data_IF_663588047945
#
_entry.id   IF_663588047945
#
_cell.length_a   1.000
_cell.length_b   1.000
_cell.length_c   1.000
_cell.angle_alpha   90.00
_cell.angle_beta   90.00
_cell.angle_gamma   90.00
#
_symmetry.space_group_name_H-M   'P 1'
#
loop_
_entity.id
_entity.type
_entity.pdbx_description
1 polymer ?
#
# COMPACT_ATOMS: atom_id res chain seq x y z
N UNK A 1 -26.21 64.13 25.03
CA UNK A 1 -26.60 63.26 23.79
C UNK A 1 -25.61 62.08 23.60
N UNK A 2 -25.28 61.03 24.92
CA UNK A 2 -26.80 60.01 24.62
C UNK A 2 -26.22 59.45 23.01
N UNK A 3 -25.96 58.03 23.39
CA UNK A 3 -26.30 56.79 23.85
C UNK A 3 -25.63 55.92 23.35
N UNK A 4 -25.27 55.01 24.70
CA UNK A 4 -25.01 53.72 24.91
C UNK A 4 -25.72 52.38 24.61
N UNK A 5 -25.47 51.39 23.98
CA UNK A 5 -25.70 50.33 23.61
C UNK A 5 -24.63 49.44 24.08
N UNK A 6 -25.06 48.54 25.20
CA UNK A 6 -24.40 46.95 26.16
C UNK A 6 -24.85 45.87 25.46
N UNK A 7 -24.07 45.02 25.16
CA UNK A 7 -24.62 43.67 24.89
C UNK A 7 -24.79 42.69 25.95
N UNK A 8 -26.01 41.67 25.57
CA UNK A 8 -26.27 41.03 26.27
C UNK A 8 -25.48 39.51 26.69
N UNK A 9 -25.79 39.09 27.32
CA UNK A 9 -24.55 37.42 28.01
C UNK A 9 -26.05 36.70 27.69
N UNK A 10 -25.70 35.59 26.91
CA UNK A 10 -26.56 34.06 27.17
C UNK A 10 -26.38 33.47 28.19
N UNK A 11 -26.73 33.05 28.73
CA UNK A 11 -27.40 32.03 29.37
C UNK A 11 -27.83 30.69 28.99
N UNK A 12 -27.56 29.70 29.50
CA UNK A 12 -27.96 28.12 28.90
C UNK A 12 -29.39 27.47 29.50
N UNK A 13 -30.04 27.07 28.58
CA UNK A 13 -31.41 26.50 28.98
C UNK A 13 -31.37 25.56 29.85
N UNK A 14 -32.57 25.69 30.38
CA UNK A 14 -32.82 24.51 31.73
C UNK A 14 -34.42 23.58 31.09
N UNK A 15 -33.56 22.35 31.11
CA UNK A 15 -34.63 21.25 30.75
C UNK A 15 -36.12 21.44 31.12
N UNK A 16 -37.32 21.78 31.00
CA UNK A 16 -38.58 21.71 32.57
C UNK A 16 -39.19 19.92 32.18
N UNK A 17 -39.57 19.20 33.16
CA UNK A 17 -40.14 18.59 33.50
C UNK A 17 -41.80 18.91 32.81
N UNK A 18 -42.10 17.97 32.29
CA UNK A 18 -44.00 18.01 32.66
C UNK A 18 -44.22 16.42 32.96
N UNK A 19 -45.30 17.05 33.86
CA UNK A 19 -46.04 15.81 34.45
C UNK A 19 -46.97 15.35 33.82
N UNK A 20 -47.70 14.28 33.50
CA UNK A 20 -49.06 13.58 33.07
C UNK A 20 -49.07 12.36 34.45
N UNK A 21 -50.23 12.92 35.00
CA UNK A 21 -51.11 11.83 35.61
C UNK A 21 -51.18 10.16 35.51
N UNK A 22 -51.31 9.61 37.15
CA UNK A 22 -51.49 8.04 37.24
C UNK A 22 -52.55 7.29 36.63
N UNK A 23 -51.97 6.13 36.62
CA UNK A 23 -52.62 5.28 37.35
C UNK A 23 -53.24 4.05 36.74
N UNK A 24 -52.07 2.45 36.78
CA UNK A 24 -52.63 1.30 37.29
C UNK A 24 -51.92 0.78 37.69
N UNK A 25 -51.85 0.19 38.93
CA UNK A 25 -51.30 -0.91 39.71
C UNK A 25 -51.11 -1.90 39.36
N UNK A 26 -49.78 -2.39 39.37
CA UNK A 26 -49.32 -4.29 39.36
C UNK A 26 -48.12 -3.74 40.22
N UNK A 27 -48.02 -4.30 41.85
CA UNK A 27 -46.79 -4.52 42.79
C UNK A 27 -46.06 -5.86 42.13
N UNK A 28 -44.95 -5.88 41.95
CA UNK A 28 -43.82 -6.67 41.74
C UNK A 28 -43.47 -7.16 43.49
N UNK A 29 -43.84 -8.29 43.59
CA UNK A 29 -43.06 -9.00 44.57
C UNK A 29 -41.55 -8.64 45.17
N UNK A 30 -41.25 -8.22 46.54
CA UNK A 30 -40.15 -7.75 47.49
C UNK A 30 -39.00 -9.06 47.36
N UNK A 31 -38.90 -10.05 46.23
CA UNK A 31 -38.02 -10.99 46.04
C UNK A 31 -37.20 -10.11 44.98
N UNK A 32 -36.95 -9.16 44.76
CA UNK A 32 -36.53 -8.75 43.10
C UNK A 32 -35.47 -7.65 43.47
N UNK A 33 -35.52 -7.39 44.66
CA UNK A 33 -34.88 -6.09 45.37
C UNK A 33 -32.95 -6.24 45.82
N UNK A 34 -32.70 -7.27 45.99
CA UNK A 34 -31.73 -8.45 46.69
C UNK A 34 -30.79 -8.90 45.01
N UNK A 35 -30.82 -8.18 44.24
CA UNK A 35 -29.87 -8.57 43.18
C UNK A 35 -29.46 -7.45 42.14
N UNK A 36 -29.21 -6.23 42.28
CA UNK A 36 -28.81 -5.05 41.88
C UNK A 36 -27.77 -4.27 42.04
N UNK A 37 -27.08 -4.69 42.91
CA UNK A 37 -25.80 -4.13 43.62
C UNK A 37 -24.23 -4.91 43.73
N UNK A 38 -23.94 -5.71 42.51
CA UNK A 38 -22.52 -5.88 42.42
C UNK A 38 -22.27 -6.85 40.93
N UNK A 39 -22.72 -5.75 40.20
CA UNK A 39 -21.48 -5.59 38.50
C UNK A 39 -20.33 -5.15 38.84
N UNK A 40 -19.30 -6.28 39.70
CA UNK A 40 -17.94 -5.59 40.35
C UNK A 40 -17.53 -5.70 37.81
N UNK A 41 -17.38 -4.35 38.01
CA UNK A 41 -16.60 -4.08 36.78
C UNK A 41 -15.56 -5.36 36.75
N UNK A 42 -15.09 -6.25 36.17
CA UNK A 42 -14.34 -7.27 35.88
C UNK A 42 -12.90 -5.85 35.02
N UNK A 43 -12.24 -5.65 35.89
CA UNK A 43 -11.27 -4.85 35.54
C UNK A 43 -10.99 -5.78 34.91
N UNK A 44 -10.29 -5.52 33.34
CA UNK A 44 -9.46 -6.51 32.42
C UNK A 44 -8.34 -6.24 33.44
N UNK A 45 -7.65 -7.88 32.91
CA UNK A 45 -6.11 -8.04 33.56
C UNK A 45 -5.84 -7.47 32.99
N UNK A 46 -5.32 -6.14 32.34
CA UNK A 46 -4.68 -5.80 31.47
C UNK A 46 -2.95 -6.46 31.18
N UNK A 47 -3.26 -7.81 30.76
CA UNK A 47 -1.72 -8.46 30.15
C UNK A 47 -1.50 -6.98 29.54
N UNK A 48 -0.12 -6.69 29.97
CA UNK A 48 0.79 -5.61 29.46
C UNK A 48 1.01 -6.27 28.16
N UNK A 49 0.94 -5.18 27.13
CA UNK A 49 1.42 -5.38 25.60
C UNK A 49 2.29 -6.19 25.25
N UNK A 50 2.25 -7.17 24.80
CA UNK A 50 3.63 -7.87 24.16
C UNK A 50 4.77 -7.03 24.01
N UNK A 51 5.60 -7.24 24.27
CA UNK A 51 7.37 -6.49 23.71
C UNK A 51 7.89 -7.25 22.86
N UNK A 52 8.63 -7.14 21.96
CA UNK A 52 9.55 -7.73 21.65
C UNK A 52 10.97 -7.62 22.61
N UNK A 53 11.11 -6.85 23.49
CA UNK A 53 12.10 -6.69 24.56
C UNK A 53 12.07 -7.70 25.73
N UNK A 54 10.84 -8.14 26.21
CA UNK A 54 10.28 -9.03 27.20
C UNK A 54 11.26 -9.89 27.53
N UNK A 55 12.15 -9.80 28.76
CA UNK A 55 13.07 -11.45 28.87
C UNK A 55 12.11 -12.43 28.95
N UNK A 56 12.77 -13.37 27.73
CA UNK A 56 11.70 -14.28 27.48
C UNK A 56 12.71 -15.77 28.29
N UNK A 57 11.87 -15.91 28.92
CA UNK A 57 12.65 -17.92 29.78
C UNK A 57 12.87 -18.67 28.36
N UNK A 58 13.89 -19.24 28.31
CA UNK A 58 14.11 -20.78 27.18
C UNK A 58 12.53 -21.29 27.51
N UNK A 59 12.33 -21.46 28.42
CA UNK A 59 11.13 -22.50 28.37
C UNK A 59 10.00 -21.76 27.82
N UNK A 60 9.90 -20.66 27.82
CA UNK A 60 8.87 -19.39 26.88
C UNK A 60 9.00 -19.47 25.41
N UNK A 61 10.32 -19.19 25.25
CA UNK A 61 10.76 -19.25 23.80
C UNK A 61 10.76 -20.71 23.39
N UNK A 62 11.19 -21.63 23.63
CA UNK A 62 10.83 -22.86 23.15
C UNK A 62 9.55 -23.40 22.69
N UNK A 63 8.29 -22.28 23.42
CA UNK A 63 7.18 -22.74 22.95
C UNK A 63 6.43 -21.98 22.00
N UNK A 64 7.07 -20.69 21.39
CA UNK A 64 7.24 -20.18 20.65
C UNK A 64 7.29 -20.93 19.07
N UNK A 65 6.77 -20.36 18.29
CA UNK A 65 6.33 -20.77 16.90
C UNK A 65 7.36 -20.42 16.03
N UNK A 66 8.51 -19.17 16.31
CA UNK A 66 9.66 -18.91 15.85
C UNK A 66 10.84 -19.10 16.02
N UNK A 67 12.13 -19.27 16.06
CA UNK A 67 13.34 -19.02 16.81
C UNK A 67 13.29 -17.49 17.59
N UNK A 68 13.94 -17.55 18.96
CA UNK A 68 14.08 -16.46 19.41
C UNK A 68 16.12 -16.54 19.57
N UNK A 69 16.58 -15.26 19.31
CA UNK A 69 17.65 -15.02 19.43
C UNK A 69 18.27 -14.34 20.56
N UNK A 70 19.24 -14.79 21.13
CA UNK A 70 20.20 -13.68 22.01
C UNK A 70 21.10 -12.98 21.73
N UNK A 71 21.10 -11.81 22.07
CA UNK A 71 22.04 -10.41 21.52
C UNK A 71 23.82 -11.02 21.41
N UNK A 72 24.19 -11.00 20.48
CA UNK A 72 26.15 -11.16 20.53
C UNK A 72 26.53 -10.28 21.64
N UNK A 73 27.41 -10.89 21.71
CA UNK A 73 28.14 -10.18 22.86
C UNK A 73 29.14 -9.24 23.00
N UNK A 74 29.35 -8.88 21.74
CA UNK A 74 30.05 -7.64 21.64
C UNK A 74 29.18 -6.39 20.72
N UNK A 75 29.61 -5.06 20.84
CA UNK A 75 29.50 -3.90 19.63
C UNK A 75 29.52 -4.59 18.52
N UNK A 76 28.59 -4.30 17.63
CA UNK A 76 28.44 -4.33 15.91
C UNK A 76 28.45 -2.87 15.81
N UNK A 77 29.06 -2.83 14.40
CA UNK A 77 28.99 -1.89 13.97
C UNK A 77 27.73 -1.91 12.66
N UNK A 78 26.83 -0.78 13.07
CA UNK A 78 25.69 -0.76 12.09
C UNK A 78 26.01 -0.68 10.55
N UNK A 79 26.95 -0.08 10.26
CA UNK A 79 26.62 -0.08 9.15
C UNK A 79 27.33 -1.44 7.81
N UNK A 80 28.22 -2.31 8.67
CA UNK A 80 29.14 -3.26 8.07
C UNK A 80 28.01 -4.48 8.23
N UNK A 81 27.02 -3.93 9.34
CA UNK A 81 25.84 -5.39 9.48
C UNK A 81 24.79 -5.18 8.21
N UNK A 82 24.59 -3.69 8.40
CA UNK A 82 23.43 -3.83 7.18
C UNK A 82 24.04 -4.02 5.62
N UNK A 83 25.45 -3.92 5.40
CA UNK A 83 25.79 -4.56 4.43
C UNK A 83 26.10 -5.85 4.03
N UNK A 84 26.20 -6.84 5.20
CA UNK A 84 26.77 -8.32 5.56
C UNK A 84 24.69 -8.86 5.29
N UNK A 85 23.73 -8.00 5.99
CA UNK A 85 22.61 -8.62 5.44
C UNK A 85 22.56 -8.37 3.59
N UNK A 86 22.43 -7.05 3.34
CA UNK A 86 22.16 -6.86 1.78
C UNK A 86 23.02 -7.87 0.88
N UNK A 87 24.36 -7.89 0.95
CA UNK A 87 25.29 -9.15 0.69
C UNK A 87 24.52 -10.49 0.43
N UNK A 88 24.04 -11.14 1.52
CA UNK A 88 23.26 -12.19 2.18
C UNK A 88 22.12 -12.45 1.02
N UNK A 89 21.46 -11.20 0.92
CA UNK A 89 20.50 -11.49 0.02
C UNK A 89 20.75 -11.23 -1.66
N UNK A 90 21.52 -10.38 -2.19
CA UNK A 90 22.19 -10.81 -3.14
C UNK A 90 23.04 -12.16 -3.66
N UNK A 91 23.30 -12.88 -2.58
CA UNK A 91 23.82 -14.32 -2.23
C UNK A 91 22.79 -15.26 -3.32
N UNK A 92 21.66 -15.10 -2.75
CA UNK A 92 20.44 -16.33 -2.94
C UNK A 92 19.38 -15.75 -3.72
N UNK A 93 19.66 -14.57 -3.90
CA UNK A 93 18.19 -14.16 -4.48
C UNK A 93 18.39 -12.97 -5.35
N UNK A 94 18.27 -13.17 -6.60
CA UNK A 94 18.57 -12.17 -8.31
C UNK A 94 17.74 -11.23 -8.09
N UNK A 95 18.03 -10.03 -7.23
CA UNK A 95 17.41 -8.69 -7.34
C UNK A 95 18.33 -7.29 -7.51
N UNK A 96 17.69 -6.22 -7.58
CA UNK A 96 18.78 -5.25 -7.85
C UNK A 96 19.42 -4.60 -6.41
N UNK A 97 20.48 -3.96 -6.23
CA UNK A 97 20.88 -3.95 -5.10
C UNK A 97 20.39 -2.85 -4.32
N UNK A 98 19.52 -1.59 -4.57
CA UNK A 98 18.91 -0.98 -3.85
C UNK A 98 17.35 -1.62 -3.47
N UNK A 99 17.27 -2.48 -3.74
CA UNK A 99 16.24 -4.03 -3.24
C UNK A 99 16.47 -4.55 -2.43
N UNK A 100 17.77 -4.86 -2.48
CA UNK A 100 18.24 -5.55 -1.33
C UNK A 100 18.51 -5.05 -0.24
N UNK A 101 19.14 -3.44 -0.48
CA UNK A 101 19.26 -2.64 0.64
C UNK A 101 17.95 -1.97 1.42
N UNK A 102 16.68 -1.96 0.67
CA UNK A 102 15.23 -1.89 1.30
C UNK A 102 15.02 -3.17 1.76
N UNK A 103 15.16 -3.91 1.53
CA UNK A 103 14.76 -5.45 2.29
C UNK A 103 15.87 -5.50 3.23
N UNK A 104 16.89 -5.36 3.10
CA UNK A 104 17.94 -5.20 4.55
C UNK A 104 17.56 -3.75 5.57
N UNK A 105 17.36 -3.03 5.35
CA UNK A 105 16.63 -2.06 6.38
C UNK A 105 15.47 -2.48 6.85
N UNK A 106 14.54 -2.92 6.33
CA UNK A 106 13.11 -3.24 6.16
C UNK A 106 13.43 -4.77 7.43
N UNK A 107 14.15 -5.51 7.22
CA UNK A 107 15.00 -6.61 7.73
C UNK A 107 15.29 -6.01 9.50
N UNK A 108 16.27 -5.35 9.50
CA UNK A 108 16.44 -4.55 10.42
C UNK A 108 15.00 -3.85 11.53
N UNK A 109 14.30 -3.41 10.44
CA UNK A 109 13.14 -2.33 11.17
C UNK A 109 11.89 -3.69 11.91
N UNK A 110 12.24 -4.78 11.64
CA UNK A 110 11.32 -5.92 12.47
C UNK A 110 11.98 -6.08 13.69
N UNK A 111 12.55 -5.82 14.00
CA UNK A 111 13.75 -6.02 15.74
C UNK A 111 13.64 -4.27 16.61
N UNK A 112 12.98 -3.52 15.77
CA UNK A 112 12.83 -2.36 15.79
C UNK A 112 11.37 -1.97 15.68
N UNK A 113 10.54 -2.54 15.55
CA UNK A 113 9.11 -1.86 15.02
C UNK A 113 8.39 -1.06 16.45
N UNK A 114 8.40 -1.53 17.31
CA UNK A 114 7.88 -0.58 18.80
C UNK A 114 8.22 0.40 18.72
N UNK A 115 9.12 1.27 18.10
CA UNK A 115 9.80 2.50 18.43
C UNK A 115 9.13 3.41 17.40
N UNK A 116 8.50 2.56 16.35
CA UNK A 116 8.06 3.54 15.13
C UNK A 116 6.54 3.63 15.40
N UNK A 117 5.93 5.09 14.64
CA UNK A 117 4.50 5.12 14.83
C UNK A 117 3.80 3.87 13.53
N UNK A 118 4.56 4.14 12.66
CA UNK A 118 4.47 3.34 11.51
C UNK A 118 5.62 2.20 10.82
N UNK A 119 4.65 1.13 10.44
CA UNK A 119 5.25 -0.37 10.26
C UNK A 119 4.85 -0.77 8.36
N UNK A 120 6.02 0.40 7.59
CA UNK A 120 5.63 -0.69 6.29
C UNK A 120 5.42 -1.47 6.26
N UNK A 121 4.61 -1.95 4.97
CA UNK A 121 4.46 -3.45 4.79
C UNK A 121 5.52 -3.49 3.80
N UNK A 122 5.90 -4.81 3.33
CA UNK A 122 6.58 -5.44 2.60
C UNK A 122 6.12 -6.35 1.13
N UNK A 123 5.94 -5.59 0.39
CA UNK A 123 5.39 -6.30 -1.02
C UNK A 123 6.50 -6.77 -1.54
N UNK A 124 6.56 -7.61 -1.89
CA UNK A 124 7.16 -8.81 -2.71
C UNK A 124 6.33 -9.20 -3.84
N UNK A 125 6.15 -8.61 -4.89
CA UNK A 125 5.58 -8.49 -6.16
C UNK A 125 6.50 -9.29 -7.58
N UNK A 126 5.88 -9.95 -7.82
CA UNK A 126 6.37 -10.49 -9.49
C UNK A 126 5.38 -10.14 -10.66
N UNK A 127 5.46 -10.12 -11.61
CA UNK A 127 4.55 -10.80 -12.94
C UNK A 127 4.44 -11.79 -13.19
N UNK A 128 4.91 -12.76 -12.90
CA UNK A 128 5.16 -14.33 -13.19
C UNK A 128 5.27 -14.91 -12.30
N UNK A 129 5.03 -16.21 -12.48
CA UNK A 129 5.12 -17.84 -11.87
C UNK A 129 6.47 -17.89 -12.12
N UNK A 130 7.29 -18.48 -11.07
CA UNK A 130 8.54 -18.73 -10.88
C UNK A 130 10.03 -17.92 -10.66
N UNK A 131 8.93 -16.53 -10.34
CA UNK A 131 10.20 -15.64 -9.98
C UNK A 131 10.57 -15.27 -8.71
N UNK A 132 11.46 -16.58 -8.07
CA UNK A 132 12.02 -16.81 -7.20
C UNK A 132 11.16 -15.78 -5.44
N UNK A 133 9.94 -15.20 -5.95
CA UNK A 133 9.69 -15.19 -4.89
C UNK A 133 9.70 -15.76 -2.85
N UNK A 134 9.05 -17.07 -3.38
CA UNK A 134 9.14 -18.12 -2.23
C UNK A 134 10.55 -18.28 -1.39
N UNK A 135 11.69 -17.88 -2.16
CA UNK A 135 13.06 -17.93 -2.38
C UNK A 135 13.26 -16.95 -1.52
N UNK A 136 13.09 -15.37 -1.96
CA UNK A 136 13.25 -14.28 -1.49
C UNK A 136 12.39 -14.25 -0.15
N UNK A 137 11.02 -14.36 0.10
CA UNK A 137 10.60 -14.41 1.59
C UNK A 137 11.08 -15.21 2.46
N UNK A 138 11.39 -16.69 1.99
CA UNK A 138 12.47 -17.14 2.23
C UNK A 138 13.60 -16.99 3.63
N UNK A 139 14.52 -16.52 2.38
CA UNK A 139 15.48 -15.53 2.74
C UNK A 139 15.55 -14.64 4.06
N UNK A 140 14.07 -13.87 3.74
CA UNK A 140 13.95 -12.52 4.60
C UNK A 140 13.15 -13.21 6.64
N UNK A 141 11.94 -14.21 5.98
CA UNK A 141 11.97 -14.87 7.11
C UNK A 141 13.00 -15.42 8.09
N UNK A 142 14.14 -16.14 7.17
CA UNK A 142 15.53 -16.28 8.69
C UNK A 142 15.82 -15.01 8.86
N UNK A 143 15.92 -13.95 8.45
CA UNK A 143 16.86 -12.97 8.79
C UNK A 143 15.33 -12.08 10.03
N UNK A 144 14.92 -12.08 9.90
CA UNK A 144 13.24 -11.33 10.65
C UNK A 144 12.80 -11.33 12.15
N UNK A 145 12.82 -10.61 12.90
CA UNK A 145 12.46 -10.60 13.97
C UNK A 145 11.00 -11.32 14.59
N UNK A 146 11.51 -12.99 15.34
CA UNK A 146 9.84 -13.08 15.26
C UNK A 146 9.28 -13.79 14.12
N UNK A 147 9.53 -14.17 13.05
CA UNK A 147 9.16 -14.08 11.44
C UNK A 147 7.95 -15.93 11.65
N UNK A 148 6.55 -15.23 11.64
CA UNK A 148 5.59 -16.17 11.54
C UNK A 148 4.81 -16.05 9.66
N UNK A 149 5.79 -17.19 8.98
CA UNK A 149 4.95 -17.08 7.89
C UNK A 149 3.50 -17.70 7.79
N UNK A 150 2.67 -17.50 7.59
CA UNK A 150 1.19 -17.23 7.76
C UNK A 150 0.57 -17.84 6.39
N UNK A 151 1.00 -19.27 5.62
CA UNK A 151 0.03 -19.46 4.50
C UNK A 151 -1.39 -20.14 4.88
N UNK A 152 -2.28 -19.39 4.45
CA UNK A 152 -3.51 -19.46 4.34
C UNK A 152 -4.03 -19.20 5.93
N UNK A 153 -3.58 -18.41 6.78
CA UNK A 153 -4.01 -18.55 8.45
C UNK A 153 -5.54 -17.77 8.35
N UNK A 154 -6.46 -18.15 9.44
CA UNK A 154 -7.48 -17.17 9.45
C UNK A 154 -6.84 -15.54 10.06
N UNK A 155 -7.78 -14.77 10.03
CA UNK A 155 -7.39 -13.36 10.46
C UNK A 155 -7.55 -13.66 11.71
N UNK A 156 -9.03 -14.49 12.47
CA UNK A 156 -9.05 -15.04 13.96
C UNK A 156 -8.03 -15.34 14.41
N UNK A 157 -7.03 -16.31 13.69
CA UNK A 157 -5.99 -16.70 14.43
C UNK A 157 -4.75 -15.84 14.45
N UNK A 158 -4.33 -15.46 13.52
CA UNK A 158 -3.49 -13.70 13.17
C UNK A 158 -3.34 -12.62 14.66
N UNK A 159 -4.66 -11.95 14.29
CA UNK A 159 -4.84 -11.15 15.60
C UNK A 159 -4.49 -11.01 17.10
N UNK A 160 -4.78 -12.73 17.08
CA UNK A 160 -4.61 -13.49 18.29
C UNK A 160 -2.95 -13.87 18.49
N UNK A 161 -2.35 -14.03 17.50
CA UNK A 161 -0.94 -14.21 17.51
C UNK A 161 -0.20 -13.27 17.89
N UNK A 162 -0.65 -11.99 17.04
CA UNK A 162 -0.19 -10.83 17.31
C UNK A 162 -0.45 -10.06 19.01
N UNK A 163 -1.52 -9.97 19.14
CA UNK A 163 -1.67 -10.00 20.65
C UNK A 163 -0.75 -10.97 21.80
N UNK A 164 -0.44 -11.88 21.14
CA UNK A 164 0.56 -12.86 22.21
C UNK A 164 1.99 -12.72 21.99
N UNK A 165 2.62 -12.25 20.82
CA UNK A 165 3.63 -12.62 20.06
C UNK A 165 4.33 -11.30 19.54
N UNK A 166 3.59 -10.02 18.75
CA UNK A 166 3.84 -9.26 18.18
C UNK A 166 4.72 -9.84 17.24
N UNK A 167 4.86 -10.63 16.20
CA UNK A 167 5.63 -11.69 15.15
C UNK A 167 5.30 -10.43 14.35
N UNK A 168 6.70 -10.77 13.74
CA UNK A 168 6.49 -10.43 11.71
C UNK A 168 6.24 -11.39 10.78
N UNK A 169 4.67 -10.99 10.60
CA UNK A 169 3.99 -11.67 9.66
C UNK A 169 3.94 -11.61 8.45
N UNK A 170 4.51 -13.25 7.80
CA UNK A 170 4.86 -13.09 6.10
C UNK A 170 3.83 -14.17 5.01
N UNK A 171 2.89 -13.80 3.88
CA UNK A 171 2.06 -13.59 3.47
C UNK A 171 2.56 -14.41 2.52
N UNK A 172 2.78 -15.65 1.91
CA UNK A 172 2.70 -15.90 0.78
C UNK A 172 1.45 -16.55 0.21
N UNK A 173 2.12 -16.39 -1.66
CA UNK A 173 0.42 -16.81 -2.16
C UNK A 173 -0.29 -15.70 -1.81
N UNK A 174 -0.51 -14.47 -1.61
CA UNK A 174 -1.09 -13.51 -1.57
C UNK A 174 -2.37 -13.51 -2.32
N UNK A 175 -2.04 -13.33 -3.81
CA UNK A 175 -2.77 -13.20 -5.18
C UNK A 175 -4.16 -14.18 -4.84
N UNK A 176 -4.14 -15.56 -4.31
CA UNK A 176 -4.64 -16.48 -4.34
C UNK A 176 -5.88 -16.40 -3.08
N UNK A 177 -5.58 -15.36 -1.92
CA UNK A 177 -7.00 -15.29 -1.11
C UNK A 177 -6.82 -13.97 -0.26
N UNK A 178 -6.17 -12.65 -0.80
CA UNK A 178 -6.48 -11.54 0.10
C UNK A 178 -7.62 -10.85 -1.10
N UNK A 179 -7.78 -10.89 -2.05
CA UNK A 179 -8.95 -10.52 -2.74
C UNK A 179 -10.34 -10.45 -2.17
N UNK A 180 -10.32 -12.05 -1.39
CA UNK A 180 -12.08 -11.92 -1.08
C UNK A 180 -12.11 -12.13 0.63
N UNK A 181 -10.71 -11.42 0.77
CA UNK A 181 -10.56 -11.75 2.27
C UNK A 181 -10.80 -10.26 2.94
N UNK A 182 -11.98 -9.44 3.18
CA UNK A 182 -11.73 -8.04 3.77
C UNK A 182 -11.66 -8.02 5.15
N UNK A 183 -11.25 -9.11 5.74
CA UNK A 183 -11.52 -8.91 7.26
C UNK A 183 -9.89 -9.00 7.63
N UNK A 184 -9.07 -9.97 6.80
CA UNK A 184 -7.84 -10.11 6.76
C UNK A 184 -6.98 -8.88 6.07
N UNK A 185 -7.27 -8.28 4.66
CA UNK A 185 -7.12 -6.93 4.47
C UNK A 185 -7.21 -5.90 5.61
N UNK A 186 -8.65 -5.94 6.45
CA UNK A 186 -8.94 -4.63 7.22
C UNK A 186 -7.60 -5.12 8.23
N UNK A 187 -7.23 -6.25 8.84
CA UNK A 187 -6.61 -6.50 9.66
C UNK A 187 -4.93 -6.10 9.65
N UNK A 188 -4.56 -6.38 7.89
CA UNK A 188 -3.87 -5.81 7.53
C UNK A 188 -3.06 -4.52 7.72
N UNK A 189 -4.39 -3.72 7.16
CA UNK A 189 -4.44 -2.28 6.99
C UNK A 189 -4.33 -1.52 7.98
N UNK A 190 -5.28 -1.80 9.59
CA UNK A 190 -5.01 -1.25 10.76
C UNK A 190 -3.87 -1.32 11.43
N UNK A 191 -2.93 -2.36 11.13
CA UNK A 191 -1.22 -3.08 11.66
C UNK A 191 -0.64 -2.23 10.87
N UNK A 192 -0.66 -1.13 10.28
CA UNK A 192 -0.09 -0.28 9.23
C UNK A 192 0.37 0.56 10.56
N UNK A 193 -0.06 1.14 11.31
CA UNK A 193 -0.45 2.24 12.76
C UNK A 193 -0.46 1.86 13.95
N UNK A 194 0.61 2.13 15.24
CA UNK A 194 0.83 1.59 16.51
C UNK A 194 -0.46 1.39 17.32
N UNK A 195 -1.35 2.72 16.90
CA UNK A 195 -2.77 2.53 17.22
C UNK A 195 -4.03 1.80 16.74
N UNK A 196 -3.21 1.03 15.58
CA UNK A 196 -4.24 -0.08 15.02
C UNK A 196 -4.99 -1.84 15.90
N UNK A 197 -6.15 -1.31 15.83
CA UNK A 197 -6.36 -2.99 16.59
C UNK A 197 -7.56 -2.97 15.49
N UNK A 198 -8.17 -4.32 15.64
CA UNK A 198 -9.64 -4.68 15.03
C UNK A 198 -10.30 -5.60 16.35
N UNK A 199 -11.58 -5.42 16.40
CA UNK A 199 -13.04 -5.32 17.55
C UNK A 199 -13.44 -7.20 17.47
N UNK A 200 -13.44 -7.72 18.02
CA UNK A 200 -14.10 -8.71 17.72
C UNK A 200 -14.67 -9.16 19.35
N UNK A 201 -16.02 -9.60 18.91
CA UNK A 201 -17.07 -10.47 19.77
C UNK A 201 -16.14 -11.65 20.65
N UNK A 202 -16.12 -11.44 21.90
CA UNK A 202 -15.35 -12.62 22.45
C UNK A 202 -16.53 -13.52 23.42
N UNK A 203 -16.78 -14.30 23.73
CA UNK A 203 -17.80 -14.88 24.34
C UNK A 203 -17.28 -15.34 26.15
N UNK A 204 -17.39 -14.67 27.00
CA UNK A 204 -17.39 -14.01 28.65
C UNK A 204 -18.46 -14.80 29.26
N UNK A 205 -18.79 -16.36 29.71
CA UNK A 205 -19.59 -17.24 30.64
C UNK A 205 -20.79 -17.28 29.87
N UNK A 206 -22.03 -16.56 29.56
CA UNK A 206 -23.29 -16.46 28.74
C UNK A 206 -23.14 -15.28 27.91
N UNK A 207 -22.81 -14.69 27.97
CA UNK A 207 -22.09 -13.22 27.51
C UNK A 207 -21.57 -12.81 25.84
N UNK A 208 -21.75 -12.07 25.19
CA UNK A 208 -20.59 -11.36 24.19
C UNK A 208 -20.17 -10.29 24.64
N UNK A 209 -19.24 -10.02 24.71
CA UNK A 209 -18.49 -8.81 24.56
C UNK A 209 -17.65 -8.14 23.57
N UNK A 210 -17.22 -7.21 23.39
CA UNK A 210 -16.41 -6.75 22.47
C UNK A 210 -15.22 -6.53 22.88
N UNK A 211 -13.84 -7.19 22.46
CA UNK A 211 -12.67 -7.29 22.75
C UNK A 211 -11.91 -6.58 21.70
N UNK A 212 -11.36 -5.52 22.24
CA UNK A 212 -10.01 -5.48 20.83
C UNK A 212 -8.82 -6.07 20.71
N UNK A 213 -8.29 -6.49 20.01
CA UNK A 213 -7.04 -6.84 19.53
C UNK A 213 -5.99 -5.89 18.66
N UNK A 214 -4.74 -5.71 19.52
CA UNK A 214 -3.62 -5.20 18.63
C UNK A 214 -3.65 -5.51 17.62
N UNK A 215 -3.09 -5.32 16.07
CA UNK A 215 -2.86 -5.63 14.68
C UNK A 215 -1.55 -4.84 14.64
N UNK A 216 -0.82 -4.11 15.28
CA UNK A 216 0.34 -3.38 14.48
C UNK A 216 1.22 -4.72 14.57
N UNK A 217 2.23 -4.44 13.79
CA UNK A 217 3.41 -4.93 13.53
C UNK A 217 4.01 -4.99 12.18
N UNK A 218 5.74 -5.87 11.82
CA UNK A 218 5.81 -5.78 10.49
C UNK A 218 5.28 -6.89 9.41
N UNK A 219 4.56 -6.60 8.29
CA UNK A 219 4.07 -7.34 7.33
C UNK A 219 4.85 -7.47 6.18
N UNK A 220 4.69 -8.64 5.99
CA UNK A 220 5.36 -8.90 4.38
C UNK A 220 4.36 -9.79 3.50
N UNK A 221 4.12 -9.19 2.12
CA UNK A 221 2.95 -9.83 1.36
C UNK A 221 3.52 -9.99 0.07
N UNK A 222 3.61 -11.62 -0.05
CA UNK A 222 4.60 -12.25 -1.98
C UNK A 222 3.36 -12.63 -2.37
N UNK A 223 3.34 -12.50 -3.60
CA UNK A 223 2.17 -12.73 -4.46
C UNK A 223 2.60 -12.19 -6.58
N UNK A 224 1.82 -12.87 -7.23
CA UNK A 224 1.61 -12.50 -8.45
C UNK A 224 0.69 -11.47 -8.48
N UNK A 225 1.17 -9.88 -9.37
CA UNK A 225 1.02 -9.48 -10.25
C UNK A 225 -0.86 -8.45 -8.76
N UNK A 226 0.12 -8.44 -7.57
CA UNK A 226 -0.57 -8.28 -6.42
C UNK A 226 -1.81 -6.97 -6.60
N UNK A 227 -1.34 -5.77 -7.44
CA UNK A 227 -2.05 -4.44 -7.87
C UNK A 227 -3.06 -5.04 -8.18
N UNK A 228 -3.87 -6.07 -8.79
CA UNK A 228 -4.91 -6.78 -8.94
C UNK A 228 -5.39 -7.84 -8.08
N UNK A 229 -4.94 -7.82 -6.44
CA UNK A 229 -5.35 -8.47 -5.94
C UNK A 229 -5.56 -8.06 -4.22
N UNK A 230 -4.65 -6.58 -4.40
CA UNK A 230 -4.91 -5.60 -2.87
C UNK A 230 -5.56 -4.01 -3.71
N UNK A 231 -6.13 -4.29 -2.49
CA UNK A 231 -6.37 -2.41 -2.65
C UNK A 231 -5.05 -1.91 -2.74
N UNK A 232 -5.62 -0.25 -3.41
CA UNK A 232 -5.05 0.66 -3.35
C UNK A 232 -4.38 0.90 -1.87
N UNK A 233 -5.39 0.96 -0.61
CA UNK A 233 -5.24 1.52 0.38
C UNK A 233 -4.21 0.21 0.89
N UNK A 234 -3.88 -0.60 0.78
CA UNK A 234 -2.71 -1.93 1.10
C UNK A 234 -1.35 -1.21 0.05
N UNK A 235 -1.80 -1.23 -0.79
CA UNK A 235 -0.46 -0.85 -2.09
C UNK A 235 0.02 0.53 -1.29
N UNK A 236 -0.36 1.34 -1.07
CA UNK A 236 0.13 2.93 -0.79
C UNK A 236 0.66 2.68 0.63
N UNK A 237 0.22 1.49 1.10
CA UNK A 237 1.26 1.65 2.89
C UNK A 237 2.19 0.73 2.65
N UNK A 238 2.79 -0.13 1.47
CA UNK A 238 3.79 -0.76 0.98
C UNK A 238 4.95 0.14 0.54
N UNK A 239 6.37 -0.81 0.55
CA UNK A 239 7.41 -0.81 -0.11
C UNK A 239 7.54 -1.82 -1.22
N UNK A 240 7.28 -1.80 -2.43
CA UNK A 240 7.19 -3.09 -3.48
C UNK A 240 8.94 -3.19 -3.97
N UNK A 241 8.48 -4.58 -3.76
CA UNK A 241 10.08 -5.07 -4.73
C UNK A 241 9.57 -5.72 -5.03
N UNK A 242 9.77 -5.32 -6.66
CA UNK A 242 9.89 -6.23 -8.08
C UNK A 242 10.42 -6.82 -8.07
N UNK A 243 10.36 -8.27 -8.55
CA UNK A 243 10.81 -9.65 -8.64
C UNK A 243 10.91 -9.91 -10.40
N UNK A 244 12.05 -9.87 -11.03
CA UNK A 244 11.79 -10.40 -12.47
C UNK A 244 12.42 -12.10 -12.47
N UNK A 245 12.18 -12.20 -13.61
CA UNK A 245 12.85 -14.16 -14.00
C UNK A 245 14.16 -13.96 -14.19
N UNK A 246 14.33 -14.80 -13.32
CA UNK A 246 16.06 -15.17 -13.53
C UNK A 246 16.54 -15.63 -15.13
N UNK A 247 17.89 -14.80 -15.58
CA UNK A 247 17.99 -15.18 -17.16
C UNK A 247 19.39 -16.55 -16.78
N UNK A 248 19.75 -17.71 -17.66
CA UNK A 248 20.50 -18.39 -17.63
C UNK A 248 21.92 -18.24 -17.01
N UNK A 249 22.18 -17.32 -17.40
CA UNK A 249 23.46 -17.14 -16.89
C UNK A 249 23.80 -16.19 -16.14
N UNK A 250 22.44 -15.78 -15.37
CA UNK A 250 22.86 -15.02 -13.69
C UNK A 250 22.78 -16.52 -12.86
N UNK A 251 23.80 -16.50 -12.08
CA UNK A 251 23.62 -17.65 -10.69
C UNK A 251 24.08 -17.08 -9.81
N UNK A 252 23.35 -17.59 -8.40
CA UNK A 252 23.10 -17.33 -7.01
C UNK A 252 23.41 -18.53 -6.38
N UNK A 253 23.57 -18.67 -5.51
CA UNK A 253 23.96 -20.04 -4.46
C UNK A 253 22.93 -20.28 -3.95
N UNK A 254 22.43 -21.78 -4.24
CA UNK A 254 21.16 -22.40 -3.88
C UNK A 254 21.12 -22.15 -1.97
N UNK A 255 19.99 -21.64 -1.81
CA UNK A 255 19.65 -21.85 -0.15
C UNK A 255 20.10 -23.38 0.69
N UNK A 256 19.90 -24.23 -0.17
CA UNK A 256 20.25 -25.34 0.31
C UNK A 256 21.77 -25.61 0.76
N UNK A 257 22.40 -25.06 0.03
CA UNK A 257 24.11 -24.92 0.63
C UNK A 257 24.61 -23.71 1.40
N UNK A 258 23.89 -23.20 1.67
CA UNK A 258 24.41 -22.12 2.75
C UNK A 258 25.12 -22.50 4.05
N UNK A 259 26.10 -21.83 4.42
CA UNK A 259 26.99 -22.00 5.16
C UNK A 259 25.96 -22.27 6.31
N UNK A 260 26.19 -23.63 7.35
CA UNK A 260 25.46 -23.66 8.38
C UNK A 260 25.62 -23.10 9.61
N UNK A 261 24.35 -22.16 9.77
CA UNK A 261 24.64 -21.12 11.32
C UNK A 261 25.13 -19.81 10.38
N UNK A 262 24.86 -19.22 9.23
CA UNK A 262 24.72 -18.19 8.31
C UNK A 262 23.83 -17.12 8.65
N UNK A 263 22.47 -17.49 9.05
CA UNK A 263 21.24 -16.90 9.26
C UNK A 263 21.72 -16.46 10.60
N UNK A 264 21.73 -17.41 11.68
CA UNK A 264 22.00 -17.81 13.39
C UNK A 264 23.24 -16.32 13.78
N UNK A 265 24.21 -16.92 12.88
CA UNK A 265 25.13 -15.65 13.07
C UNK A 265 24.35 -13.95 12.80
N UNK A 266 23.81 -13.93 11.63
CA UNK A 266 23.28 -12.37 11.71
C UNK A 266 22.50 -12.37 12.44
N UNK A 267 21.26 -12.92 12.75
CA UNK A 267 20.04 -12.41 13.65
C UNK A 267 21.10 -12.40 15.12
N UNK A 268 21.68 -12.89 15.79
CA UNK A 268 22.32 -12.81 16.90
C UNK A 268 23.05 -11.00 17.15
N UNK A 269 23.84 -10.56 16.09
CA UNK A 269 23.87 -9.68 15.77
C UNK A 269 22.79 -8.50 15.55
N UNK A 270 22.22 -8.60 14.79
CA UNK A 270 21.20 -7.33 14.36
C UNK A 270 20.32 -7.62 15.77
N UNK A 271 20.33 -8.76 16.80
CA UNK A 271 19.40 -7.88 18.02
C UNK A 271 20.27 -7.34 19.02
N UNK A 272 21.70 -7.26 18.33
CA UNK A 272 22.86 -6.55 19.52
C UNK A 272 22.75 -5.26 18.71
N UNK A 273 22.72 -5.19 17.39
CA UNK A 273 22.47 -3.93 16.88
C UNK A 273 21.25 -3.21 17.74
N UNK A 274 20.76 -3.41 17.47
CA UNK A 274 18.54 -3.09 17.67
C UNK A 274 18.92 -2.70 19.02
N UNK A 275 19.79 -3.53 19.90
CA UNK A 275 19.63 -3.04 21.45
C UNK A 275 20.62 -1.65 21.58
N UNK A 276 21.78 -1.88 20.76
CA UNK A 276 22.45 -0.79 21.13
C UNK A 276 21.98 0.72 20.36
N UNK A 277 21.16 0.60 19.31
CA UNK A 277 21.09 1.79 18.49
C UNK A 277 19.62 1.99 18.54
N UNK A 278 19.01 1.58 19.46
CA UNK A 278 17.70 2.05 19.75
C UNK A 278 17.50 3.07 20.12
N UNK A 279 17.97 4.14 20.97
CA UNK A 279 17.66 5.27 21.12
C UNK A 279 18.09 6.23 19.87
N UNK A 280 19.31 5.94 19.38
CA UNK A 280 19.98 6.71 18.46
C UNK A 280 18.74 6.81 17.09
N UNK A 281 17.80 5.95 16.62
CA UNK A 281 17.62 5.81 15.38
C UNK A 281 16.14 6.31 16.10
N UNK A 282 15.40 6.01 17.19
CA UNK A 282 14.58 6.42 17.89
C UNK A 282 14.41 8.54 17.96
N UNK A 283 15.61 9.00 18.05
CA UNK A 283 15.52 10.21 18.21
C UNK A 283 16.12 10.54 16.84
N UNK A 284 16.03 9.57 15.74
CA UNK A 284 16.67 10.52 14.52
C UNK A 284 15.28 10.75 14.00
N UNK A 285 15.77 11.66 13.16
CA UNK A 285 14.81 12.76 12.04
C UNK A 285 15.49 12.63 10.67
N UNK A 286 15.29 11.48 10.29
CA UNK A 286 15.89 11.89 8.27
C UNK A 286 15.56 12.93 7.93
N UNK A 287 16.04 13.47 7.00
CA UNK A 287 15.58 13.73 5.66
C UNK A 287 14.09 13.18 4.93
N UNK A 288 13.45 13.89 5.16
CA UNK A 288 12.47 12.75 3.89
C UNK A 288 12.26 13.50 2.52
N UNK A 289 12.71 13.16 1.16
CA UNK A 289 12.79 13.74 0.21
C UNK A 289 11.58 14.17 -0.16
N UNK A 290 11.72 15.62 -0.81
CA UNK A 290 9.82 16.41 -1.12
C UNK A 290 9.37 15.81 -2.37
N UNK A 291 9.70 14.90 -2.87
CA UNK A 291 9.74 14.10 -4.42
C UNK A 291 9.06 12.63 -4.18
N UNK A 292 8.51 12.21 -2.82
CA UNK A 292 7.76 11.44 -1.96
C UNK A 292 7.27 11.73 -1.80
N UNK A 293 5.57 10.74 -2.29
CA UNK A 293 4.30 11.31 -1.25
C UNK A 293 4.15 11.31 -0.08
N UNK A 294 3.79 12.09 0.78
CA UNK A 294 3.16 11.75 1.94
C UNK A 294 3.00 10.45 2.39
N UNK A 295 2.92 9.59 1.66
CA UNK A 295 2.18 8.33 2.38
C UNK A 295 3.51 7.80 1.92
N UNK A 296 4.16 7.74 0.63
CA UNK A 296 5.88 7.47 0.47
C UNK A 296 6.57 7.55 1.66
N UNK A 297 6.69 8.59 2.27
CA UNK A 297 7.61 9.50 3.17
C UNK A 297 7.34 8.71 4.39
N UNK A 298 5.79 8.97 5.06
CA UNK A 298 5.67 7.25 5.89
C UNK A 298 5.70 5.80 6.20
N UNK A 299 6.24 5.70 4.84
CA UNK A 299 6.85 4.06 4.51
C UNK A 299 8.65 3.73 4.87
N UNK A 300 8.69 5.30 4.24
CA UNK A 300 10.36 5.01 4.00
C UNK A 300 11.20 5.89 5.23
N UNK A 301 9.96 6.73 5.96
CA UNK A 301 10.75 7.10 7.22
C UNK A 301 11.17 6.07 8.29
N UNK A 302 10.67 5.09 8.90
CA UNK A 302 11.64 4.47 9.57
C UNK A 302 12.83 3.50 8.83
N UNK A 303 12.78 3.53 7.65
CA UNK A 303 14.30 2.86 7.13
C UNK A 303 15.14 4.07 6.86
N UNK A 304 14.65 5.00 6.45
CA UNK A 304 15.64 5.88 6.81
C UNK A 304 16.18 6.78 8.24
N UNK A 305 15.32 6.39 8.74
CA UNK A 305 15.94 6.94 10.47
C UNK A 305 16.94 5.66 10.80
N UNK A 306 17.02 4.55 10.69
CA UNK A 306 18.00 3.22 10.69
C UNK A 306 19.26 3.59 9.64
N UNK A 307 18.71 3.75 8.11
CA UNK A 307 20.03 4.31 7.65
C UNK A 307 21.02 5.61 8.18
N UNK A 308 20.37 6.81 8.66
CA UNK A 308 20.71 7.77 9.06
C UNK A 308 21.67 7.50 10.48
N UNK A 309 21.13 6.74 10.93
CA UNK A 309 22.47 6.20 12.12
C UNK A 309 23.25 5.25 11.66
N UNK A 310 23.28 4.49 10.68
CA UNK A 310 24.11 3.97 10.07
C UNK A 310 24.78 4.12 9.25
N UNK A 311 25.18 5.68 8.85
CA UNK A 311 25.90 6.63 8.67
C UNK A 311 25.32 7.30 6.97
N UNK A 312 26.10 8.10 6.47
CA UNK A 312 26.04 9.08 5.24
C UNK A 312 25.94 7.84 3.99
N UNK A 313 26.95 6.77 4.04
CA UNK A 313 26.64 6.03 2.55
C UNK A 313 25.23 5.24 2.92
N UNK A 314 24.92 5.08 3.87
CA UNK A 314 23.51 3.97 4.16
C UNK A 314 22.51 4.93 3.92
N UNK A 315 22.43 5.93 4.54
CA UNK A 315 21.24 7.12 4.21
C UNK A 315 21.30 7.74 2.45
N UNK A 316 22.16 7.49 1.61
CA UNK A 316 22.36 8.00 0.37
C UNK A 316 21.61 6.91 -0.33
N UNK A 317 22.13 5.69 0.22
CA UNK A 317 21.73 4.64 -0.66
C UNK A 317 20.14 4.13 -0.86
N UNK A 318 19.51 4.65 0.86
CA UNK A 318 18.20 4.26 1.37
C UNK A 318 17.34 5.75 0.77
N UNK A 319 17.83 6.94 -0.08
CA UNK A 319 17.33 7.61 -0.27
C UNK A 319 17.01 7.10 -1.47
N UNK A 320 18.09 6.79 -2.34
CA UNK A 320 18.23 6.45 -3.98
C UNK A 320 16.90 5.17 -4.02
N UNK A 321 17.04 4.41 -3.27
CA UNK A 321 16.04 3.39 -3.03
C UNK A 321 14.68 3.42 -3.31
N UNK A 322 14.34 4.73 -2.13
CA UNK A 322 13.28 5.21 -1.65
C UNK A 322 12.79 6.16 -2.91
N UNK A 323 13.26 6.65 -3.53
CA UNK A 323 13.32 7.62 -5.09
C UNK A 323 12.62 6.30 -5.87
N UNK A 324 13.58 5.44 -6.52
CA UNK A 324 13.51 4.63 -7.51
C UNK A 324 12.05 3.67 -7.69
N UNK A 325 12.22 2.75 -6.13
CA UNK A 325 11.24 1.93 -5.51
C UNK A 325 10.06 2.96 -5.81
N UNK A 326 9.58 3.85 -5.25
CA UNK A 326 8.46 5.06 -5.07
C UNK A 326 8.36 5.18 -6.76
N UNK A 327 8.91 6.15 -7.31
CA UNK A 327 8.24 6.06 -8.90
C UNK A 327 8.19 5.10 -9.60
N UNK A 328 8.67 3.47 -9.45
CA UNK A 328 8.54 2.67 -10.07
C UNK A 328 7.01 1.97 -9.51
N UNK A 329 6.40 2.67 -8.54
CA UNK A 329 4.77 1.86 -8.14
C UNK A 329 3.95 3.35 -8.20
N UNK A 330 4.42 4.01 -9.01
CA UNK A 330 3.66 5.52 -9.24
C UNK A 330 3.51 5.06 -11.23
N UNK A 331 4.54 4.81 -12.00
CA UNK A 331 4.66 4.62 -13.00
C UNK A 331 3.55 3.07 -13.38
N UNK A 332 2.93 2.18 -12.61
CA UNK A 332 2.02 1.12 -12.71
C UNK A 332 1.02 1.66 -12.29
N UNK A 333 0.70 3.05 -12.68
CA UNK A 333 -0.65 3.90 -12.22
C UNK A 333 -1.84 2.98 -11.15
N UNK A 334 -2.08 3.40 -10.60
CA UNK A 334 -4.17 2.42 -10.56
C UNK A 334 -4.96 3.48 -11.71
N UNK A 335 -5.34 2.74 -12.62
CA UNK A 335 -6.27 2.55 -13.89
C UNK A 335 -6.91 3.74 -13.44
N UNK A 336 -7.21 4.17 -12.50
CA UNK A 336 -7.91 6.05 -12.43
C UNK A 336 -7.05 6.81 -12.74
N UNK A 337 -5.58 7.11 -12.62
CA UNK A 337 -4.72 7.48 -12.90
C UNK A 337 -4.42 7.61 -14.47
N UNK A 338 -4.24 6.05 -15.28
CA UNK A 338 -4.39 5.72 -16.33
C UNK A 338 -5.21 6.19 -17.33
N UNK A 339 -6.20 6.93 -16.82
CA UNK A 339 -7.98 6.90 -17.35
C UNK A 339 -7.55 8.65 -17.61
N UNK A 340 -7.09 9.36 -16.22
CA UNK A 340 -7.15 10.76 -16.08
C UNK A 340 -6.38 11.15 -16.94
N UNK A 341 -5.43 10.72 -17.21
CA UNK A 341 -3.85 11.03 -18.32
C UNK A 341 -4.37 10.72 -19.26
N UNK A 342 -5.13 9.28 -19.95
CA UNK A 342 -5.62 9.59 -20.90
C UNK A 342 -6.93 10.62 -21.50
N UNK A 343 -7.89 10.62 -20.49
CA UNK A 343 -8.76 11.88 -20.86
C UNK A 343 -7.92 12.97 -21.09
N UNK A 344 -7.14 13.40 -20.21
CA UNK A 344 -6.07 14.85 -20.40
C UNK A 344 -5.78 14.70 -22.26
N UNK A 345 -4.91 13.54 -22.55
CA UNK A 345 -4.60 13.59 -24.27
C UNK A 345 -5.50 13.76 -25.05
N UNK A 346 -6.86 13.36 -24.67
CA UNK A 346 -8.24 13.57 -25.33
C UNK A 346 -8.53 15.01 -25.67
N UNK A 347 -8.58 15.60 -24.72
CA UNK A 347 -8.72 16.74 -24.32
C UNK A 347 -7.45 17.95 -25.20
N UNK A 348 -6.36 17.26 -25.12
CA UNK A 348 -5.29 18.35 -25.65
C UNK A 348 -5.42 18.06 -27.13
N UNK A 349 -5.32 16.67 -28.22
CA UNK A 349 -5.71 16.22 -29.07
C UNK A 349 -6.90 17.30 -30.03
N UNK A 350 -7.83 17.73 -29.43
CA UNK A 350 -9.17 18.62 -29.62
C UNK A 350 -8.68 20.03 -29.36
N UNK A 351 -7.69 20.72 -29.10
CA UNK A 351 -7.28 21.89 -28.99
C UNK A 351 -7.05 22.34 -30.57
N UNK A 352 -8.11 23.05 -30.85
CA UNK A 352 -7.69 23.81 -32.29
C UNK A 352 -9.37 25.12 -31.91
N UNK A 353 -9.62 25.40 -33.32
CA UNK A 353 -10.47 26.70 -33.28
C UNK A 353 -12.10 26.48 -33.46
N UNK A 354 -12.24 24.74 -32.66
CA UNK A 354 -13.74 24.76 -32.26
C UNK A 354 -13.97 25.08 -31.12
N UNK A 355 -15.51 26.06 -31.24
CA UNK A 355 -15.78 26.69 -30.17
C UNK A 355 -16.83 25.57 -28.84
N UNK A 356 -16.56 24.25 -29.39
CA UNK A 356 -16.91 22.91 -28.33
C UNK A 356 -15.49 22.42 -27.64
N UNK A 357 -14.51 22.39 -28.23
CA UNK A 357 -13.21 21.57 -27.95
C UNK A 357 -13.30 21.37 -26.33
N UNK A 358 -13.63 22.02 -25.66
CA UNK A 358 -13.93 21.86 -24.16
C UNK A 358 -14.72 20.82 -23.52
N UNK A 359 -15.49 20.75 -24.52
CA UNK A 359 -17.25 19.35 -24.04
C UNK A 359 -16.70 18.31 -25.01
N UNK A 360 -16.99 16.83 -24.38
CA UNK A 360 -17.13 15.56 -24.94
C UNK A 360 -18.46 15.26 -24.98
N UNK A 361 -18.65 14.41 -25.91
CA UNK A 361 -20.09 13.46 -25.22
C UNK A 361 -19.27 12.03 -24.55
N UNK A 362 -19.90 11.26 -24.11
CA UNK A 362 -19.72 10.10 -23.21
C UNK A 362 -19.34 9.01 -23.92
N UNK A 363 -20.21 9.47 -25.54
CA UNK A 363 -19.77 8.36 -26.41
C UNK A 363 -18.47 8.37 -27.41
N UNK A 364 -18.33 9.76 -27.36
CA UNK A 364 -17.00 10.12 -28.18
C UNK A 364 -15.65 10.12 -27.30
N UNK A 365 -16.21 10.37 -26.18
CA UNK A 365 -14.58 9.81 -24.99
C UNK A 365 -14.36 8.51 -25.37
N UNK A 366 -15.55 7.90 -25.10
CA UNK A 366 -14.92 6.45 -25.15
C UNK A 366 -14.73 5.84 -26.39
N UNK A 367 -15.11 6.70 -27.49
CA UNK A 367 -14.26 5.84 -28.99
C UNK A 367 -12.76 6.30 -28.99
N UNK A 368 -12.89 7.76 -28.69
CA UNK A 368 -11.24 8.18 -28.65
C UNK A 368 -10.16 7.46 -27.82
N UNK A 369 -10.51 6.90 -26.75
CA UNK A 369 -9.94 5.88 -25.33
C UNK A 369 -9.58 4.65 -25.93
N UNK A 370 -10.88 4.41 -26.55
CA UNK A 370 -10.70 3.33 -27.74
C UNK A 370 -9.71 2.91 -28.55
N UNK A 371 -9.23 4.67 -29.34
CA UNK A 371 -8.10 4.18 -30.05
C UNK A 371 -7.17 4.87 -29.99
N UNK A 372 -6.70 4.51 -28.62
CA UNK A 372 -5.36 4.74 -28.26
C UNK A 372 -4.94 3.32 -27.89
N UNK A 373 -3.80 3.29 -28.49
CA UNK A 373 -3.40 1.63 -29.16
C UNK A 373 -2.89 0.82 -27.49
N UNK A 374 -2.20 1.65 -27.52
CA UNK A 374 -1.32 1.19 -25.83
C UNK A 374 -2.32 1.06 -24.46
N UNK A 375 -3.56 1.29 -24.68
CA UNK A 375 -4.35 1.80 -23.18
C UNK A 375 -4.83 0.39 -23.39
N UNK A 376 -5.97 0.05 -22.41
CA UNK A 376 -6.71 -1.05 -21.78
C UNK A 376 -7.77 -0.84 -22.14
N UNK A 377 -8.34 -0.06 -22.76
CA UNK A 377 -9.85 0.54 -22.48
C UNK A 377 -10.67 0.08 -24.17
N UNK A 378 -10.01 -0.67 -24.83
CA UNK A 378 -10.08 -1.42 -25.39
C UNK A 378 -10.77 -2.95 -25.35
N UNK A 379 -10.38 -3.33 -24.49
CA UNK A 379 -10.23 -4.11 -24.12
C UNK A 379 -10.79 -4.72 -22.40
N UNK A 380 -10.94 -3.24 -21.53
CA UNK A 380 -11.00 -3.34 -20.42
C UNK A 380 -12.16 -4.25 -19.78
N UNK A 381 -13.26 -4.64 -20.29
CA UNK A 381 -13.97 -5.15 -19.57
C UNK A 381 -14.16 -6.63 -20.03
N UNK A 382 -13.35 -7.84 -19.30
CA UNK A 382 -12.98 -9.23 -19.65
C UNK A 382 -13.33 -9.05 -21.36
N UNK A 383 -12.11 -8.55 -22.06
CA UNK A 383 -12.01 -8.37 -23.56
C UNK A 383 -13.10 -7.62 -24.62
N UNK A 384 -14.02 -6.58 -23.57
CA UNK A 384 -15.01 -6.08 -24.26
C UNK A 384 -14.25 -4.62 -23.74
N UNK A 385 -14.66 -3.37 -24.70
CA UNK A 385 -14.29 -2.24 -24.31
C UNK A 385 -14.96 -1.49 -23.13
N UNK A 386 -14.64 -0.05 -22.46
CA UNK A 386 -14.82 0.33 -21.41
C UNK A 386 -16.18 0.74 -21.59
N UNK A 387 -17.12 0.65 -20.62
CA UNK A 387 -18.88 1.78 -20.93
C UNK A 387 -18.81 2.28 -20.19
N UNK A 388 -19.84 4.00 -20.62
CA UNK A 388 -19.84 5.17 -19.72
C UNK A 388 -20.49 4.79 -18.51
N UNK A 389 -20.63 3.51 -17.61
CA UNK A 389 -21.15 3.74 -16.33
C UNK A 389 -19.64 3.24 -15.78
N UNK A 390 -18.95 2.42 -16.45
CA UNK A 390 -17.26 2.30 -15.66
C UNK A 390 -16.83 3.52 -15.88
N UNK A 391 -17.00 4.18 -16.76
CA UNK A 391 -16.05 5.63 -16.67
C UNK A 391 -16.94 6.36 -15.64
N UNK A 392 -18.46 6.65 -15.69
CA UNK A 392 -18.81 7.42 -14.61
C UNK A 392 -18.38 7.32 -13.33
N UNK A 393 -18.11 5.91 -12.76
CA UNK A 393 -17.73 5.23 -12.02
C UNK A 393 -16.87 5.13 -11.44
N UNK A 394 -15.66 5.51 -12.39
CA UNK A 394 -14.17 5.68 -11.81
C UNK A 394 -14.06 7.32 -11.54
N UNK A 395 -15.16 7.91 -12.41
CA UNK A 395 -14.54 9.31 -11.99
C UNK A 395 -15.40 10.29 -11.60
N UNK A 396 -16.13 9.25 -10.72
CA UNK A 396 -17.16 9.50 -9.60
C UNK A 396 -15.98 9.92 -8.33
N UNK A 397 -15.38 9.23 -7.40
CA UNK A 397 -14.17 9.28 -7.00
C UNK A 397 -13.11 10.99 -6.87
N UNK A 398 -13.40 11.06 -8.09
CA UNK A 398 -12.65 12.91 -8.62
C UNK A 398 -13.75 13.68 -8.51
N UNK A 399 -15.12 13.32 -8.10
CA UNK A 399 -16.35 14.18 -7.73
C UNK A 399 -16.49 14.94 -9.05
N UNK A 400 -16.04 14.29 -10.37
CA UNK A 400 -16.47 14.29 -11.55
C UNK A 400 -17.71 13.37 -12.11
N UNK A 401 -18.68 14.05 -12.51
CA UNK A 401 -19.95 13.23 -13.09
C UNK A 401 -20.27 13.44 -14.53
N UNK A 402 -20.80 12.84 -15.61
CA UNK A 402 -21.82 13.09 -16.73
C UNK A 402 -22.92 14.16 -16.56
N UNK A 403 -22.58 15.18 -17.06
CA UNK A 403 -23.75 16.32 -17.41
C UNK A 403 -24.11 16.06 -18.85
N UNK A 404 -25.30 17.08 -19.29
CA UNK A 404 -25.63 17.58 -19.93
C UNK A 404 -24.55 18.65 -21.13
N UNK A 405 -24.34 18.27 -21.94
CA UNK A 405 -23.12 19.35 -22.58
C UNK A 405 -23.46 19.29 -24.06
N UNK A 406 -23.01 20.58 -24.70
CA UNK A 406 -23.79 21.04 -25.73
C UNK A 406 -22.11 20.95 -27.17
N UNK A 407 -22.27 19.35 -27.82
CA UNK A 407 -21.23 19.28 -28.74
C UNK A 407 -21.28 19.76 -30.05
N UNK A 408 -22.43 20.72 -30.57
CA UNK A 408 -22.89 20.81 -31.72
C UNK A 408 -24.06 22.18 -31.74
N UNK A 409 -24.38 22.25 -32.94
CA UNK A 409 -25.88 23.53 -33.11
C UNK A 409 -26.83 22.71 -32.32
N UNK A 410 -27.38 21.74 -32.82
CA UNK A 410 -28.07 20.60 -32.18
C UNK A 410 -28.32 19.53 -31.19
N UNK A 411 -26.96 19.22 -30.95
CA UNK A 411 -26.94 18.54 -29.73
C UNK A 411 -26.13 18.48 -28.60
N UNK A 412 -27.52 17.92 -27.79
CA UNK A 412 -26.67 18.20 -26.31
C UNK A 412 -26.60 16.65 -25.76
N UNK A 413 -25.87 15.32 -25.86
CA UNK A 413 -25.87 14.65 -25.04
C UNK A 413 -25.06 14.95 -23.91
N UNK A 414 -24.64 13.42 -22.56
CA UNK A 414 -24.85 13.39 -21.57
C UNK A 414 -22.79 13.22 -22.34
N UNK A 415 -22.16 13.60 -21.39
CA UNK A 415 -20.88 14.04 -21.54
C UNK A 415 -20.37 14.53 -20.69
N UNK A 416 -19.14 15.39 -20.82
CA UNK A 416 -18.18 15.62 -19.47
C UNK A 416 -17.34 17.38 -20.08
N UNK A 417 -16.96 18.24 -19.38
CA UNK A 417 -16.34 19.63 -19.67
C UNK A 417 -14.80 19.22 -19.13
N UNK A 418 -13.85 19.90 -19.88
CA UNK A 418 -12.35 19.99 -19.46
C UNK A 418 -12.23 20.40 -17.89
N UNK A 419 -12.96 21.54 -17.92
CA UNK A 419 -13.26 22.04 -16.28
C UNK A 419 -13.33 21.34 -15.42
N UNK A 420 -13.71 19.94 -15.49
CA UNK A 420 -14.34 19.05 -14.50
C UNK A 420 -13.23 18.60 -13.88
N UNK A 421 -12.54 18.63 -15.18
CA UNK A 421 -11.11 17.70 -14.94
C UNK A 421 -9.56 18.20 -14.25
N UNK A 422 -10.09 19.76 -14.45
CA UNK A 422 -8.32 20.66 -14.04
C UNK A 422 -8.02 20.27 -12.63
N UNK A 423 -9.13 20.03 -11.56
CA UNK A 423 -8.26 20.09 -10.08
C UNK A 423 -8.18 18.69 -10.02
N UNK A 424 -8.48 17.79 -10.86
CA UNK A 424 -8.21 16.47 -10.96
C UNK A 424 -6.40 16.16 -11.63
N UNK A 425 -6.53 16.76 -12.86
CA UNK A 425 -5.22 16.15 -13.67
C UNK A 425 -3.99 17.41 -12.36
N UNK A 426 -4.07 18.40 -12.19
CA UNK A 426 -3.70 19.30 -11.46
C UNK A 426 -2.85 18.53 -9.95
N UNK A 427 -4.23 17.63 -9.44
CA UNK A 427 -3.45 17.16 -8.63
C UNK A 427 -3.24 15.72 -8.26
N UNK A 428 -3.55 14.88 -9.57
CA UNK A 428 -3.10 13.19 -9.62
C UNK A 428 -2.39 12.92 -10.73
N UNK A 429 -2.10 13.63 -12.06
CA UNK A 429 -0.76 13.80 -12.66
C UNK A 429 0.24 14.57 -12.28
N UNK A 430 1.35 13.71 -12.42
CA UNK A 430 2.67 14.10 -12.40
C UNK A 430 3.45 15.09 -13.47
N UNK A 431 4.41 15.73 -13.35
CA UNK A 431 5.21 16.27 -14.71
C UNK A 431 5.95 15.30 -15.53
N UNK A 432 5.86 13.93 -14.80
CA UNK A 432 6.44 12.67 -15.63
C UNK A 432 5.51 11.96 -16.33
N UNK A 433 4.52 12.14 -15.82
CA UNK A 433 2.87 11.72 -16.21
C UNK A 433 3.23 12.54 -17.53
N UNK A 434 3.34 13.54 -17.36
CA UNK A 434 3.54 14.73 -18.82
C UNK A 434 4.11 14.67 -20.07
N UNK A 435 5.73 14.20 -19.49
CA UNK A 435 6.50 13.78 -20.25
C UNK A 435 6.45 12.54 -21.15
N UNK A 436 6.11 11.37 -20.52
CA UNK A 436 5.94 10.20 -21.40
C UNK A 436 5.16 10.34 -22.42
N UNK A 437 4.18 11.08 -22.14
CA UNK A 437 2.95 11.05 -23.09
C UNK A 437 3.59 12.42 -24.44
N UNK A 438 4.64 13.37 -23.37
CA UNK A 438 4.71 14.05 -25.01
C UNK A 438 5.87 13.64 -25.70
N UNK A 439 6.46 12.75 -25.33
CA UNK A 439 8.01 11.80 -26.29
C UNK A 439 7.10 10.92 -27.22
N UNK A 440 5.83 10.66 -26.73
CA UNK A 440 4.92 9.61 -27.83
C UNK A 440 4.51 10.26 -29.18
N UNK A 441 4.01 11.44 -28.81
CA UNK A 441 3.95 12.28 -30.10
C UNK A 441 4.29 12.35 -31.16
N UNK A 442 5.96 12.76 -30.77
CA UNK A 442 6.98 12.76 -31.67
C UNK A 442 7.38 12.04 -32.87
N UNK A 443 7.40 10.88 -32.45
CA UNK A 443 6.88 9.43 -33.33
C UNK A 443 6.04 9.30 -34.01
N UNK A 444 4.92 9.71 -33.75
CA UNK A 444 3.92 9.66 -34.43
C UNK A 444 3.56 10.78 -36.20
N UNK A 445 3.87 11.96 -35.24
CA UNK A 445 4.26 12.94 -36.32
C UNK A 445 5.64 12.30 -37.60
N UNK A 446 6.45 11.85 -36.98
CA UNK A 446 7.15 11.39 -37.54
C UNK A 446 7.59 10.54 -38.86
N UNK A 447 6.43 9.93 -38.86
CA UNK A 447 5.93 8.39 -39.32
C UNK A 447 4.60 9.33 -40.45
N UNK A 448 4.43 10.12 -40.63
CA UNK A 448 3.40 10.67 -41.24
C UNK A 448 4.19 11.83 -42.54
N UNK A 449 5.52 12.21 -42.99
CA UNK A 449 6.07 12.76 -43.49
C UNK A 449 6.94 12.23 -44.63
N UNK A 450 6.78 10.62 -44.87
CA UNK A 450 7.22 10.08 -45.70
C UNK A 450 6.20 9.40 -47.04
N UNK A 451 6.58 10.91 -47.76
CA UNK A 451 6.34 10.70 -49.49
C UNK A 451 6.31 9.24 -49.99
N UNK A 452 5.36 8.38 -50.08
CA UNK A 452 4.66 7.06 -50.94
C UNK A 452 6.17 7.54 -52.48
N UNK A 453 6.68 6.38 -52.58
CA UNK A 453 7.30 6.48 -53.71
C UNK A 453 6.59 6.31 -55.33
N UNK A 454 6.41 6.94 -56.21
CA UNK A 454 5.75 7.18 -57.33
C UNK A 454 5.86 5.72 -58.36
N UNK A 455 4.56 5.19 -58.72
CA UNK A 455 4.42 4.24 -58.85
C UNK A 455 4.63 5.01 -60.64
N UNK A 456 5.45 4.22 -61.76
CA UNK A 456 5.58 4.43 -63.14
C UNK A 456 5.01 3.51 -63.40
N UNK A 457 3.42 3.62 -64.26
CA UNK A 457 2.80 2.85 -64.93
C UNK A 457 3.81 2.20 -66.55
N UNK A 458 3.37 1.15 -66.36
CA UNK A 458 4.52 -0.06 -67.42
C UNK A 458 3.99 -0.19 -68.68
N UNK A 459 4.75 -0.30 -70.04
CA UNK A 459 4.39 -0.29 -70.73
C UNK A 459 3.07 -0.97 -71.63
N UNK A 460 2.10 -1.33 -72.21
CA UNK A 460 0.85 -2.12 -72.54
C UNK A 460 1.98 -3.13 -73.56
N UNK A 461 2.47 -3.87 -73.96
CA UNK A 461 3.20 -4.47 -74.89
C UNK A 461 1.69 -5.20 -75.54
N UNK A 462 1.18 -4.58 -77.22
CA UNK A 462 0.22 -4.64 -78.10
C UNK A 462 -0.09 -6.53 -78.54
N UNK A 463 0.80 -7.24 -78.19
CA UNK A 463 1.04 -8.61 -78.90
C UNK A 463 1.26 -9.99 -78.47
N UNK A 464 0.10 -10.25 -77.14
CA UNK A 464 0.07 -11.28 -76.53
C UNK A 464 -1.59 -11.89 -76.68
N UNK A 465 -2.13 -12.80 -77.29
CA UNK A 465 -3.08 -13.05 -77.35
C UNK A 465 -3.76 -14.18 -76.58
N UNK A 466 -4.40 -14.30 -75.28
CA UNK A 466 -5.06 -14.70 -74.70
C UNK A 466 -6.22 -14.15 -73.59
#
# INVERSE_FOLDING_TARGET
MEKNISAPKLVPPSVGFIESDASTANTPNESSVKAANSVQLVKPVAKKAPSLRKKISPREASQMPFKVYVAYDKPVDLSGLLDEISEVICTFVIVDDLQADAAALWVFHTYLVEIFDTSPILIINAPERACAKTLFQTVLVNLSARALPASNATASSLFRSVELWMPSIFFDEADTFFKDNNDLLGMVNAGYKSSGFVLRSEKVEDSFIPKKFPVYGAKSIAGIALEKHLHDSTMSRGIILNMRRKLPDEKVTRLRYAEQGLFEKLCVKIVRAADDYEEAIQDARPHLPEELSDRAQDNWEPLLAIATVAGEGWLERAIKAALTLSRQSNEKGSTGNELLADIQLVFEKRTGEDQYADKISSAELISELQAIEESPWATYNHGYPISPRQIAGQLVIYGIKPKTVRVGKFDTPKGYELRQFNDAFARYLSPADKEAVADEMIDLEAVQDEEAPAINPMPIDPSDPY
#
